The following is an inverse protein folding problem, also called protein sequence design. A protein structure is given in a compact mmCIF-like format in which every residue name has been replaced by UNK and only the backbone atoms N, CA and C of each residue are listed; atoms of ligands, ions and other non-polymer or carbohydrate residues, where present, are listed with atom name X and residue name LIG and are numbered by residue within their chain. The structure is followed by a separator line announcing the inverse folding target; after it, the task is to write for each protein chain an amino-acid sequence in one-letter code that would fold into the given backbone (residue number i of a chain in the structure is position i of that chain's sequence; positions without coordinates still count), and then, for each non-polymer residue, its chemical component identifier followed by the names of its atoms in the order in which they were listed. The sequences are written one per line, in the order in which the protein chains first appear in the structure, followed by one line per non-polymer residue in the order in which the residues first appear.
data_IF_235702903742
#
_entry.id   IF_235702903742
#
_cell.length_a   1.000
_cell.length_b   1.000
_cell.length_c   1.000
_cell.angle_alpha   90.00
_cell.angle_beta   90.00
_cell.angle_gamma   90.00
#
_symmetry.space_group_name_H-M   'P 1'
#
loop_
_entity.id
_entity.type
_entity.pdbx_description
1 polymer ?
#
# COMPACT_ATOMS: atom_id res chain seq x y z
N UNK A 1 -0.98 14.76 15.10
CA UNK A 1 -1.74 13.90 13.76
C UNK A 1 -3.10 14.36 13.09
N UNK A 2 -2.69 14.77 11.84
CA UNK A 2 -4.30 15.60 11.62
C UNK A 2 -5.35 14.64 11.18
N UNK A 3 -6.80 14.94 11.30
CA UNK A 3 -7.67 14.54 10.97
C UNK A 3 -7.87 14.11 9.66
N UNK A 4 -6.77 14.89 8.53
CA UNK A 4 -7.00 14.61 7.28
C UNK A 4 -6.01 13.26 6.98
N UNK A 5 -4.77 13.29 7.91
CA UNK A 5 -4.19 11.86 7.38
C UNK A 5 -4.93 10.87 8.16
N UNK A 6 -5.92 10.96 8.79
CA UNK A 6 -6.60 9.94 9.38
C UNK A 6 -7.16 9.43 8.68
N UNK A 7 -8.23 10.52 7.45
CA UNK A 7 -9.01 10.27 6.60
C UNK A 7 -8.51 9.11 5.20
N UNK A 8 -7.14 10.18 4.95
CA UNK A 8 -6.52 8.96 3.95
C UNK A 8 -6.06 7.38 4.94
N UNK A 9 -5.75 7.26 5.71
CA UNK A 9 -5.71 6.23 6.30
C UNK A 9 -7.34 5.25 6.43
N UNK A 10 -8.53 5.99 6.76
CA UNK A 10 -9.46 5.22 6.88
C UNK A 10 -10.04 4.94 5.43
N UNK A 11 -9.98 6.04 4.65
CA UNK A 11 -10.65 5.88 3.12
C UNK A 11 -9.71 4.59 2.89
N UNK A 12 -8.43 4.72 2.79
CA UNK A 12 -7.84 3.30 1.92
C UNK A 12 -7.43 2.53 2.46
N UNK A 13 -8.02 2.19 3.86
CA UNK A 13 -7.69 1.35 4.52
C UNK A 13 -9.06 1.28 5.90
N UNK A 14 -10.22 0.08 5.20
CA UNK A 14 -11.55 0.27 6.13
C UNK A 14 -11.61 -1.20 6.44
N UNK A 15 -10.52 -1.67 5.57
CA UNK A 15 -10.37 -3.24 6.25
C UNK A 15 -9.09 -3.85 6.99
N UNK A 16 -8.18 -2.83 6.90
CA UNK A 16 -6.92 -3.30 7.34
C UNK A 16 -6.38 -3.84 8.60
N UNK A 17 -7.17 -3.84 9.60
CA UNK A 17 -6.94 -3.83 11.27
C UNK A 17 -7.14 -4.92 11.22
N UNK A 18 -7.62 -6.08 10.55
CA UNK A 18 -7.16 -7.68 10.92
C UNK A 18 -6.79 -8.30 9.99
N UNK A 19 -5.64 -8.33 9.71
CA UNK A 19 -4.50 -9.52 9.81
C UNK A 19 -3.19 -9.36 9.70
N UNK A 20 -2.09 -10.07 10.39
CA UNK A 20 -0.81 -9.87 9.64
C UNK A 20 -0.53 -10.59 8.94
N UNK A 21 0.73 -10.56 8.14
CA UNK A 21 1.35 -11.01 7.14
C UNK A 21 0.64 -10.85 5.47
N UNK A 22 -0.64 -9.68 5.81
CA UNK A 22 -1.41 -9.26 4.90
C UNK A 22 -0.86 -8.01 4.45
N UNK A 23 -1.19 -8.01 2.57
CA UNK A 23 -0.80 -6.71 2.06
C UNK A 23 -2.31 -6.10 1.25
N UNK A 24 -2.86 -5.33 1.43
CA UNK A 24 -3.88 -5.03 0.69
C UNK A 24 -3.22 -3.36 0.20
N UNK A 25 -3.83 -3.65 -1.25
CA UNK A 25 -2.94 -2.55 -2.35
C UNK A 25 -4.41 -2.23 -3.35
N UNK A 26 -4.76 -1.13 -3.54
CA UNK A 26 -5.34 -0.43 -4.55
C UNK A 26 -5.22 -0.30 -6.20
N UNK A 27 -5.74 -1.23 -7.01
CA UNK A 27 -5.14 -1.46 -8.33
C UNK A 27 -4.91 0.01 -8.75
N UNK A 28 -3.36 0.20 -9.41
CA UNK A 28 -2.52 0.70 -10.04
C UNK A 28 -1.16 0.70 -9.39
N UNK A 29 -1.45 0.33 -7.61
CA UNK A 29 -0.60 0.45 -7.26
C UNK A 29 0.64 -0.76 -7.22
N UNK A 30 0.94 -0.57 -8.51
CA UNK A 30 1.47 -2.63 -8.83
C UNK A 30 2.94 -2.10 -7.92
N UNK A 31 3.61 -1.23 -8.35
CA UNK A 31 5.27 -1.43 -7.81
C UNK A 31 5.38 -1.14 -6.35
N UNK A 32 4.21 -1.08 -5.70
CA UNK A 32 4.61 -1.15 -4.28
C UNK A 32 4.14 -3.04 -4.09
N UNK A 33 4.17 -3.33 -4.81
CA UNK A 33 3.44 -4.71 -4.50
C UNK A 33 4.47 -5.43 -5.03
N UNK A 34 5.67 -4.94 -6.26
CA UNK A 34 6.56 -5.54 -7.00
C UNK A 34 8.00 -5.31 -5.77
N UNK A 35 7.87 -4.46 -5.40
CA UNK A 35 8.95 -3.94 -4.26
C UNK A 35 8.91 -4.96 -2.82
N UNK A 36 7.52 -5.01 -2.25
CA UNK A 36 7.05 -5.77 -1.83
C UNK A 36 7.27 -7.30 -1.69
N UNK A 37 7.14 -7.18 -3.09
CA UNK A 37 7.43 -9.12 -3.52
C UNK A 37 8.47 -9.71 -3.50
N UNK A 38 9.36 -8.39 -3.90
CA UNK A 38 11.01 -8.76 -3.97
C UNK A 38 11.56 -8.66 -2.81
N UNK A 39 11.04 -8.03 -1.33
CA UNK A 39 11.64 -7.92 -0.53
C UNK A 39 11.31 -9.34 0.32
N UNK A 40 10.19 -10.12 0.25
CA UNK A 40 9.89 -10.69 0.82
C UNK A 40 10.87 -12.34 0.10
N UNK A 41 10.80 -12.27 -1.21
CA UNK A 41 11.36 -13.45 -2.26
C UNK A 41 12.86 -13.23 -1.36
N UNK A 42 13.96 -12.38 -0.81
CA UNK A 42 14.58 -11.94 -0.21
C UNK A 42 15.23 -12.39 0.86
N UNK A 43 14.09 -12.23 1.93
CA UNK A 43 13.95 -11.96 3.22
C UNK A 43 14.54 -13.46 3.73
N UNK A 44 13.19 -14.82 3.04
CA UNK A 44 13.57 -16.20 3.73
C UNK A 44 12.93 -17.51 2.41
N UNK A 45 13.78 -17.96 1.92
CA UNK A 45 13.58 -19.04 0.88
C UNK A 45 12.13 -19.69 1.54
N UNK A 46 12.08 -20.23 2.74
CA UNK A 46 10.46 -20.84 2.92
C UNK A 46 9.42 -19.58 2.89
N UNK A 47 9.26 -18.35 2.65
CA UNK A 47 8.20 -17.60 2.23
C UNK A 47 7.68 -18.22 1.22
N UNK A 48 6.01 -17.76 1.27
CA UNK A 48 5.35 -18.52 -0.01
C UNK A 48 4.58 -16.69 -0.11
N UNK A 49 4.66 -16.49 -1.03
CA UNK A 49 3.85 -15.35 -1.87
C UNK A 49 2.34 -15.43 -2.23
N UNK A 50 1.09 -15.49 -1.93
CA UNK A 50 0.16 -15.36 -3.00
C UNK A 50 -0.05 -14.25 -3.22
N UNK A 51 -0.66 -14.18 -4.67
CA UNK A 51 -1.38 -12.83 -4.95
C UNK A 51 -2.79 -12.91 -5.64
N UNK A 52 -3.88 -12.53 -4.70
CA UNK A 52 -5.23 -12.88 -5.39
C UNK A 52 -5.45 -11.03 -5.57
N UNK A 53 -6.74 -10.81 -6.71
CA UNK A 53 -7.31 -9.48 -6.90
C UNK A 53 -8.79 -9.84 -6.21
N UNK A 54 -8.73 -8.97 -5.36
CA UNK A 54 -9.59 -8.69 -4.68
C UNK A 54 -10.70 -7.25 -5.21
N UNK A 55 -12.22 -8.12 -5.12
CA UNK A 55 -13.10 -6.61 -5.79
C UNK A 55 -12.52 -5.45 -5.34
N UNK A 56 -13.55 -4.20 -6.13
CA UNK A 56 -13.58 -3.42 -6.65
C UNK A 56 -11.24 -3.08 -7.11
N UNK A 57 -10.91 -4.29 -7.16
CA UNK A 57 -9.26 -3.70 -7.58
C UNK A 57 -8.15 -3.78 -6.78
N UNK A 58 -8.65 -4.57 -5.80
CA UNK A 58 -7.52 -4.51 -4.62
C UNK A 58 -6.28 -5.48 -4.86
N UNK A 59 -4.81 -5.73 -5.02
CA UNK A 59 -3.97 -6.67 -4.86
C UNK A 59 -3.89 -7.00 -3.82
N UNK A 60 -4.13 -8.12 -3.48
CA UNK A 60 -4.05 -8.63 -1.87
C UNK A 60 -2.61 -9.90 -1.98
N UNK A 61 -1.68 -9.45 -1.13
CA UNK A 61 -0.55 -10.19 -0.77
C UNK A 61 -0.73 -10.92 -0.08
N UNK A 62 -0.37 -12.31 0.29
CA UNK A 62 -1.13 -13.09 1.03
C UNK A 62 0.50 -13.79 1.31
N UNK A 63 0.74 -13.20 2.59
CA UNK A 63 2.80 -14.23 3.11
C UNK A 63 2.14 -15.06 3.45
N UNK A 64 2.77 -16.44 3.52
CA UNK A 64 2.68 -17.73 4.31
C UNK A 64 3.94 -18.07 4.40
N UNK A 65 3.93 -19.19 5.56
CA UNK A 65 5.44 -19.76 5.67
C UNK A 65 5.32 -21.10 5.04
N UNK A 66 6.53 -22.22 5.20
CA UNK A 66 6.64 -23.21 4.65
C UNK A 66 6.47 -24.53 5.54
N UNK A 67 6.31 -24.14 7.04
CA UNK A 67 5.87 -24.74 7.86
C UNK A 67 4.62 -23.76 8.76
N UNK A 68 3.83 -24.17 9.59
CA UNK A 68 2.28 -23.36 10.06
C UNK A 68 3.14 -22.76 11.07
N UNK A 69 3.96 -22.51 11.74
CA UNK A 69 4.78 -21.15 12.34
C UNK A 69 5.86 -20.34 11.97
N UNK A 70 5.78 -19.03 11.83
CA UNK A 70 6.93 -18.74 11.12
C UNK A 70 8.05 -18.87 12.70
N UNK A 71 9.59 -18.58 11.91
CA UNK A 71 10.20 -18.00 12.98
C UNK A 71 10.25 -16.61 13.60
N UNK A 72 9.96 -16.35 14.81
CA UNK A 72 9.81 -15.15 15.49
C UNK A 72 10.65 -13.69 14.52
N UNK A 73 12.07 -14.23 14.43
CA UNK A 73 12.65 -13.11 13.80
C UNK A 73 12.26 -12.91 12.23
N UNK A 74 11.57 -13.62 11.77
CA UNK A 74 11.53 -13.96 10.19
C UNK A 74 9.68 -13.47 10.39
N UNK A 75 9.01 -13.72 11.03
CA UNK A 75 7.42 -12.79 11.42
C UNK A 75 7.70 -11.09 11.36
N UNK A 76 8.48 -10.60 12.56
CA UNK A 76 8.44 -9.43 12.82
C UNK A 76 9.11 -8.65 11.29
N UNK A 77 9.82 -8.93 10.52
CA UNK A 77 10.70 -8.79 9.11
C UNK A 77 9.75 -8.93 8.42
N UNK A 78 8.41 -9.94 8.20
CA UNK A 78 7.43 -9.88 7.60
C UNK A 78 6.49 -8.57 7.86
N UNK A 79 6.20 -8.15 8.94
CA UNK A 79 5.26 -7.25 9.21
C UNK A 79 6.18 -5.65 8.97
N UNK A 80 6.85 -5.77 9.18
CA UNK A 80 8.13 -4.51 8.23
C UNK A 80 7.80 -4.33 7.24
N UNK A 81 7.65 -5.15 6.59
CA UNK A 81 7.76 -5.53 4.39
C UNK A 81 6.67 -4.97 4.21
N UNK A 82 5.47 -5.69 5.30
CA UNK A 82 3.87 -5.44 5.15
C UNK A 82 3.76 -4.25 5.37
N UNK A 83 4.07 -3.49 6.45
CA UNK A 83 3.86 -1.63 7.01
C UNK A 83 4.52 -0.94 5.79
N UNK A 84 5.77 -1.07 5.37
CA UNK A 84 6.35 -0.32 4.46
C UNK A 84 5.39 -0.17 3.25
N UNK A 85 5.00 -1.22 2.52
CA UNK A 85 4.13 -1.52 1.14
C UNK A 85 2.86 -1.13 1.45
N UNK A 86 2.47 -0.98 2.87
CA UNK A 86 1.01 -0.34 3.12
C UNK A 86 1.21 1.42 2.65
N UNK A 87 2.54 1.55 3.52
CA UNK A 87 2.80 2.89 3.59
C UNK A 87 2.93 3.65 1.95
N UNK A 88 3.77 2.85 1.30
CA UNK A 88 4.59 3.55 -0.01
C UNK A 88 2.80 3.10 -0.74
N UNK A 89 1.98 2.39 -0.87
CA UNK A 89 0.82 2.36 -1.41
C UNK A 89 -0.18 3.79 -0.87
N UNK A 90 -0.14 3.69 0.57
CA UNK A 90 -1.09 5.26 1.19
C UNK A 90 -0.77 5.80 0.21
N UNK A 91 0.92 6.22 -0.12
CA UNK A 91 1.38 7.78 -0.93
C UNK A 91 1.50 7.81 -2.41
N UNK A 92 0.90 6.33 -2.84
CA UNK A 92 1.29 5.80 -4.11
C UNK A 92 -0.17 6.47 -4.50
N UNK A 93 -0.27 7.32 -6.06
CA UNK A 93 -0.74 8.17 -6.52
C UNK A 93 -1.99 7.14 -7.22
N UNK A 94 -2.91 7.84 -7.19
CA UNK A 94 -4.31 6.66 -7.33
C UNK A 94 -4.85 6.24 -8.75
N UNK A 95 -4.36 7.06 -9.81
CA UNK A 95 -4.21 7.21 -11.17
C UNK A 95 -3.56 6.37 -12.00
N UNK A 96 -1.84 6.62 -11.26
CA UNK A 96 -0.42 5.77 -11.98
C UNK A 96 0.16 4.90 -11.19
N UNK A 97 -0.03 4.90 -9.88
CA UNK A 97 0.69 4.42 -8.80
C UNK A 97 1.90 5.21 -8.62
N UNK A 98 2.36 6.21 -9.19
CA UNK A 98 3.89 6.89 -9.18
C UNK A 98 3.28 7.45 -7.84
N UNK A 99 4.65 7.83 -7.02
CA UNK A 99 4.72 8.84 -6.04
C UNK A 99 3.40 10.23 -5.86
N UNK A 100 2.73 10.39 -4.76
CA UNK A 100 1.88 11.43 -4.82
C UNK A 100 2.26 12.24 -3.65
N UNK A 101 1.22 13.37 -3.07
CA UNK A 101 0.62 13.58 -1.92
C UNK A 101 -0.78 13.72 -2.13
N UNK A 102 -1.54 13.97 -0.53
CA UNK A 102 -2.93 14.20 -0.64
C UNK A 102 -3.35 15.57 -0.87
N UNK A 103 -4.43 15.36 -1.72
CA UNK A 103 -4.80 16.93 -2.19
C UNK A 103 -6.11 16.66 -2.28
N UNK A 104 -7.11 17.35 -2.26
CA UNK A 104 -8.42 17.70 -1.94
C UNK A 104 -8.94 17.54 -3.79
N UNK A 105 -9.43 16.52 -4.04
CA UNK A 105 -10.08 16.37 -5.70
C UNK A 105 -11.42 16.84 -5.32
N UNK A 106 -12.38 16.81 -6.29
CA UNK A 106 -13.39 16.73 -6.98
C UNK A 106 -14.63 16.02 -5.99
N UNK A 107 -14.27 14.70 -5.80
CA UNK A 107 -14.54 13.83 -5.27
C UNK A 107 -14.00 13.27 -3.31
N UNK A 108 -13.83 14.25 -2.67
CA UNK A 108 -13.02 14.20 -1.88
C UNK A 108 -11.29 14.03 -1.72
N UNK A 109 -10.63 13.79 -0.38
CA UNK A 109 -9.18 13.75 -0.66
C UNK A 109 -8.85 12.48 -1.13
N UNK A 110 -7.98 12.53 -2.16
CA UNK A 110 -6.88 11.23 -2.61
C UNK A 110 -5.50 11.87 -3.10
N UNK A 111 -4.93 10.99 -3.05
CA UNK A 111 -3.16 10.50 -3.13
C UNK A 111 -3.59 11.07 -4.72
N UNK A 112 -2.73 11.90 -5.23
CA UNK A 112 -2.38 12.33 -6.84
C UNK A 112 -0.79 12.98 -6.71
N UNK A 113 -0.26 11.99 -8.46
CA UNK A 113 1.29 12.81 -8.42
C UNK A 113 1.01 13.93 -9.10
N UNK A 114 1.90 14.72 -9.30
CA UNK A 114 2.10 16.26 -10.41
C UNK A 114 1.31 16.03 -11.09
N UNK A 115 1.76 14.93 -12.64
CA UNK A 115 0.80 14.72 -13.50
C UNK A 115 -0.10 14.47 -13.52
N UNK A 116 -0.91 14.35 -12.89
CA UNK A 116 -2.19 13.34 -12.58
C UNK A 116 -2.87 15.08 -12.15
N UNK A 117 -2.31 15.33 -10.56
CA UNK A 117 -2.59 16.97 -10.50
C UNK A 117 -3.01 17.91 -11.25
N UNK A 118 -1.89 18.25 -12.16
CA UNK A 118 -2.13 19.16 -13.65
C UNK A 118 -2.91 18.47 -14.86
N UNK A 119 -3.39 17.42 -15.07
CA UNK A 119 -4.19 16.19 -15.54
C UNK A 119 -5.60 16.60 -15.51
N UNK A 120 -5.57 16.74 -14.18
CA UNK A 120 -6.97 17.50 -13.60
C UNK A 120 -7.42 18.65 -13.05
N UNK A 121 -6.68 19.47 -13.81
CA UNK A 121 -6.55 21.37 -13.72
C UNK A 121 -6.38 21.70 -12.22
N UNK A 122 -5.65 20.93 -11.33
CA UNK A 122 -5.55 21.40 -10.06
C UNK A 122 -3.58 22.15 -10.39
N UNK A 123 -3.83 23.10 -9.23
CA UNK A 123 -2.22 23.43 -8.61
C UNK A 123 -1.52 22.49 -8.20
N UNK A 124 -0.44 22.23 -8.69
CA UNK A 124 0.35 21.08 -8.30
C UNK A 124 1.00 21.16 -6.77
N UNK A 125 0.45 20.52 -5.59
CA UNK A 125 0.94 20.83 -4.37
C UNK A 125 1.12 19.62 -3.66
N UNK A 126 2.44 20.07 -2.85
CA UNK A 126 3.14 18.54 -2.54
C UNK A 126 2.56 18.80 -0.41
N UNK A 127 1.71 18.11 -0.24
CA UNK A 127 1.25 18.34 1.17
C UNK A 127 2.69 17.09 1.81
N UNK A 128 3.28 17.79 2.49
CA UNK A 128 4.36 16.90 3.25
C UNK A 128 3.50 16.25 4.60
N UNK A 129 3.91 15.48 4.87
CA UNK A 129 3.49 14.84 6.17
C UNK A 129 4.02 14.55 7.52
#
# INVERSE_FOLDING_TARGET
MDALMSRVYAHKHTDIVVQGAVIDLAVGHYPAAECAAAALRALHPGLRIGAILRDRGMLWLDVGYETAVYPDDIYDRVLEIVTDARTLSAWSCAVDGRPGWLVNGAGGPVVLCPVCQTAAGMEVRRHEA
#
